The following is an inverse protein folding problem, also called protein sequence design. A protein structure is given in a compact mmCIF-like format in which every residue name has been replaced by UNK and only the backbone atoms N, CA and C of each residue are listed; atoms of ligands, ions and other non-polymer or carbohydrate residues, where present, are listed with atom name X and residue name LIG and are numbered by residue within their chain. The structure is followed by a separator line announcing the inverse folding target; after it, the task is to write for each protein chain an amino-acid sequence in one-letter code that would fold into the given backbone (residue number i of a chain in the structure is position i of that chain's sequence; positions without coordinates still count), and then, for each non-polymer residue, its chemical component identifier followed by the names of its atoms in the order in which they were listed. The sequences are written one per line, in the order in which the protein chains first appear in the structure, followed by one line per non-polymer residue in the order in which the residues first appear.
data_IF_576601379677
#
_entry.id   IF_576601379677
#
_cell.length_a   1.000
_cell.length_b   1.000
_cell.length_c   1.000
_cell.angle_alpha   90.00
_cell.angle_beta   90.00
_cell.angle_gamma   90.00
#
_symmetry.space_group_name_H-M   'P 1'
#
loop_
_entity.id
_entity.type
_entity.pdbx_description
1 polymer ?
#
# COMPACT_ATOMS: atom_id res chain seq x y z
N UNK A 1 3.15 17.82 9.11
CA UNK A 1 2.25 16.22 9.10
C UNK A 1 1.99 16.00 7.32
N UNK A 2 2.04 14.15 7.32
CA UNK A 2 2.09 13.81 6.03
C UNK A 2 1.02 13.41 5.74
N UNK A 3 -0.08 13.56 4.44
CA UNK A 3 -1.14 12.78 4.57
C UNK A 3 -1.11 12.25 3.06
N UNK A 4 -1.75 10.44 3.12
CA UNK A 4 -1.49 9.49 2.10
C UNK A 4 -2.90 9.69 1.50
N UNK A 5 -3.10 9.57 0.26
CA UNK A 5 -4.32 9.60 -0.55
C UNK A 5 -4.43 8.25 -1.79
N UNK A 6 -5.37 7.23 -1.72
CA UNK A 6 -5.33 6.45 -2.49
C UNK A 6 -6.43 6.61 -3.55
N UNK A 7 -6.19 6.07 -5.16
CA UNK A 7 -6.53 6.54 -6.32
C UNK A 7 -5.75 7.37 -7.16
N UNK A 8 -4.64 7.85 -6.77
CA UNK A 8 -3.57 8.59 -7.61
C UNK A 8 -3.98 8.32 -9.36
N UNK A 9 -4.03 6.65 -10.10
CA UNK A 9 -4.54 6.90 -11.15
C UNK A 9 -6.03 6.13 -11.42
N UNK A 10 -5.96 5.21 -10.50
CA UNK A 10 -7.06 4.55 -10.35
C UNK A 10 -8.59 5.89 -10.53
N UNK A 11 -8.93 6.50 -9.61
CA UNK A 11 -9.74 7.31 -9.48
C UNK A 11 -9.29 8.92 -9.66
N UNK A 12 -8.28 9.05 -10.71
CA UNK A 12 -7.73 10.53 -10.63
C UNK A 12 -8.73 11.60 -11.17
N UNK A 13 -10.03 11.16 -12.12
CA UNK A 13 -10.91 11.90 -12.27
C UNK A 13 -11.99 12.45 -11.36
N UNK A 14 -11.71 11.54 -10.08
CA UNK A 14 -12.57 12.43 -9.01
C UNK A 14 -11.71 13.08 -8.09
N UNK A 15 -10.35 12.47 -8.07
CA UNK A 15 -9.43 12.99 -7.06
C UNK A 15 -8.65 14.61 -7.22
N UNK A 16 -8.35 14.29 -8.60
CA UNK A 16 -8.04 16.02 -9.01
C UNK A 16 -8.63 16.98 -8.65
N UNK A 17 -10.16 16.72 -9.09
CA UNK A 17 -11.32 18.11 -8.84
C UNK A 17 -11.16 18.05 -7.24
N UNK A 18 -11.09 17.28 -6.40
CA UNK A 18 -11.54 17.03 -4.91
C UNK A 18 -10.18 17.59 -4.76
N UNK A 19 -8.81 18.05 -4.80
CA UNK A 19 -7.78 18.59 -4.35
C UNK A 19 -8.01 19.85 -4.68
N UNK A 20 -8.35 20.23 -5.80
CA UNK A 20 -7.98 21.60 -6.27
C UNK A 20 -9.51 22.11 -5.69
N UNK A 21 -10.70 21.78 -5.33
CA UNK A 21 -11.40 21.90 -4.17
C UNK A 21 -11.16 22.34 -2.70
N UNK A 22 -10.32 21.71 -2.37
CA UNK A 22 -10.22 21.58 -1.06
C UNK A 22 -8.07 22.13 -0.54
N UNK A 23 -8.14 22.72 -1.65
CA UNK A 23 -6.67 22.96 -1.88
C UNK A 23 -6.11 23.55 -0.02
N UNK A 24 -7.24 24.16 0.37
CA UNK A 24 -7.00 25.02 2.01
C UNK A 24 -6.42 24.18 2.61
N UNK A 25 -7.56 22.94 2.82
CA UNK A 25 -7.57 21.86 3.77
C UNK A 25 -5.90 21.00 3.91
N UNK A 26 -5.36 21.06 2.82
CA UNK A 26 -4.51 19.99 2.80
C UNK A 26 -2.98 21.48 2.71
N UNK A 27 -3.42 22.53 2.68
CA UNK A 27 -2.08 23.97 3.40
C UNK A 27 -1.59 22.98 4.66
N UNK A 28 0.17 23.16 4.39
CA UNK A 28 0.73 22.58 5.86
C UNK A 28 1.03 21.22 5.53
N UNK A 29 0.37 20.29 5.28
CA UNK A 29 0.62 19.05 4.99
C UNK A 29 1.54 18.71 3.60
N UNK A 30 2.18 17.41 3.89
CA UNK A 30 2.98 16.92 3.02
C UNK A 30 2.28 15.91 2.19
N UNK A 31 1.42 16.55 0.73
CA UNK A 31 0.02 15.67 0.42
C UNK A 31 1.32 14.34 -0.96
N UNK A 32 1.02 13.08 -0.09
CA UNK A 32 1.22 12.00 -1.38
C UNK A 32 -0.19 11.56 -1.96
N UNK A 33 -0.09 10.94 -2.80
CA UNK A 33 -0.96 10.28 -3.87
C UNK A 33 -0.43 9.04 -4.03
N UNK A 34 -1.42 7.89 -3.75
CA UNK A 34 -0.82 5.96 -4.18
C UNK A 34 -1.27 5.71 -5.06
N UNK A 35 -0.82 4.62 -5.82
CA UNK A 35 -2.19 3.85 -6.64
C UNK A 35 -0.52 2.29 -6.84
N UNK A 36 -1.40 1.44 -7.67
CA UNK A 36 -0.71 0.04 -7.67
C UNK A 36 -0.89 0.61 -9.98
N UNK A 37 0.37 0.32 -10.38
CA UNK A 37 0.04 0.14 -11.92
C UNK A 37 -0.25 -1.12 -12.88
N UNK A 38 -0.91 -1.02 -13.65
CA UNK A 38 -1.40 -2.34 -14.71
C UNK A 38 0.15 -2.99 -14.66
N UNK A 39 0.23 -4.40 -14.98
CA UNK A 39 1.05 -4.88 -15.41
C UNK A 39 2.39 -4.88 -14.40
N UNK A 40 2.40 -4.53 -13.85
CA UNK A 40 3.75 -4.46 -12.97
C UNK A 40 3.18 -6.09 -12.00
N UNK A 41 4.42 -6.88 -11.91
CA UNK A 41 4.68 -7.67 -11.09
C UNK A 41 4.71 -7.85 -9.84
N UNK A 42 5.17 -6.41 -9.35
CA UNK A 42 5.64 -5.96 -8.34
C UNK A 42 4.34 -5.87 -7.18
N UNK A 43 3.06 -5.29 -8.46
CA UNK A 43 1.94 -5.17 -7.24
C UNK A 43 1.56 -5.96 -6.48
N UNK A 44 1.17 -6.19 -5.09
CA UNK A 44 -0.02 -6.64 -4.37
C UNK A 44 -0.20 -6.33 -3.38
N UNK A 45 -1.49 -6.66 -2.75
CA UNK A 45 -2.24 -6.26 -1.52
C UNK A 45 -3.38 -5.91 -2.10
N UNK A 46 -3.63 -5.69 -3.53
CA UNK A 46 -4.75 -5.16 -4.27
C UNK A 46 -4.98 -5.89 -5.82
N UNK A 47 -6.17 -6.38 -5.86
CA UNK A 47 -6.44 -6.55 -7.74
C UNK A 47 -5.77 -5.54 -8.49
N UNK A 48 -5.17 -6.53 -9.83
CA UNK A 48 -4.69 -5.19 -10.73
C UNK A 48 -6.28 -5.35 -11.33
N UNK A 49 -6.26 -3.74 -11.75
CA UNK A 49 -7.20 -3.28 -12.49
C UNK A 49 -6.44 -2.66 -13.80
N UNK A 50 -7.48 -2.59 -14.74
CA UNK A 50 -6.52 -1.15 -15.73
C UNK A 50 -6.03 -0.38 -15.35
N UNK A 51 -5.28 0.15 -14.77
CA UNK A 51 -4.64 1.57 -14.19
C UNK A 51 -3.66 1.88 -15.11
N UNK A 52 -3.45 2.56 -15.71
CA UNK A 52 -3.03 3.00 -17.06
C UNK A 52 -2.08 4.71 -15.99
N UNK A 53 -0.86 4.42 -16.13
CA UNK A 53 -0.22 5.91 -15.65
C UNK A 53 -0.13 6.96 -16.73
N UNK A 54 -1.15 8.49 -16.36
CA UNK A 54 -1.53 9.23 -17.73
C UNK A 54 -0.33 10.13 -17.32
N UNK A 55 0.66 11.18 -18.29
CA UNK A 55 1.48 12.00 -17.78
C UNK A 55 1.16 13.41 -17.69
N UNK A 56 -0.22 13.50 -17.93
CA UNK A 56 -0.87 14.57 -17.42
C UNK A 56 -1.02 14.41 -15.73
N UNK A 57 -2.11 13.33 -15.60
CA UNK A 57 -1.83 12.99 -14.00
C UNK A 57 -0.65 13.50 -13.16
N UNK A 58 0.23 12.90 -13.86
CA UNK A 58 1.67 13.06 -12.97
C UNK A 58 1.72 14.78 -13.35
N UNK A 59 1.99 15.58 -14.25
CA UNK A 59 2.68 16.72 -14.39
C UNK A 59 1.50 17.37 -12.98
N UNK A 60 0.24 17.13 -13.18
CA UNK A 60 -0.21 17.80 -12.61
C UNK A 60 -0.37 17.39 -10.93
N UNK A 61 0.12 16.78 -10.31
CA UNK A 61 0.58 16.28 -8.89
C UNK A 61 2.03 17.31 -9.05
N UNK A 62 2.74 16.49 -9.71
CA UNK A 62 4.19 17.71 -9.61
C UNK A 62 4.09 19.12 -9.41
N UNK A 63 2.87 19.60 -10.03
CA UNK A 63 2.78 21.17 -10.60
C UNK A 63 2.29 21.62 -9.40
N UNK A 64 1.55 20.40 -8.35
CA UNK A 64 1.15 20.74 -7.14
C UNK A 64 1.79 20.65 -5.91
N UNK A 65 2.95 20.23 -6.00
CA UNK A 65 3.95 19.55 -4.74
C UNK A 65 3.36 18.43 -4.25
N UNK A 66 2.49 17.16 -4.81
CA UNK A 66 1.80 16.34 -4.67
C UNK A 66 2.73 15.02 -4.99
N UNK A 67 3.79 14.69 -3.80
CA UNK A 67 3.97 13.50 -4.29
C UNK A 67 3.60 12.27 -4.81
N UNK A 68 4.37 10.98 -5.28
CA UNK A 68 3.69 10.21 -5.75
C UNK A 68 3.99 8.63 -5.50
N UNK A 69 3.44 8.11 -5.12
CA UNK A 69 3.77 6.34 -3.98
C UNK A 69 3.29 5.59 -4.99
N UNK A 70 4.11 4.54 -5.54
CA UNK A 70 3.92 3.02 -5.88
C UNK A 70 3.93 1.73 -5.39
N UNK A 71 2.88 1.37 -5.36
CA UNK A 71 2.43 0.26 -4.36
C UNK A 71 2.99 -0.94 -4.62
N UNK A 72 4.11 -1.65 -4.72
CA UNK A 72 5.04 -2.64 -5.03
C UNK A 72 4.90 -3.69 -3.93
N UNK A 73 3.71 -4.58 -3.23
CA UNK A 73 3.70 -5.05 -2.12
C UNK A 73 3.53 -6.55 -2.36
N UNK A 74 4.07 -7.01 -3.49
CA UNK A 74 4.29 -8.34 -3.53
C UNK A 74 5.12 -8.91 -3.18
N UNK A 75 4.81 -9.92 -2.06
CA UNK A 75 6.05 -10.96 -1.07
C UNK A 75 6.93 -11.53 -2.10
N UNK A 76 6.79 -12.22 -3.26
CA UNK A 76 7.36 -12.56 -4.56
C UNK A 76 7.80 -12.01 -5.61
N UNK A 77 9.01 -11.25 -5.79
CA UNK A 77 9.39 -10.33 -6.75
C UNK A 77 10.64 -10.67 -7.44
N UNK A 78 10.46 -10.75 -8.96
CA UNK A 78 11.76 -10.46 -9.51
C UNK A 78 12.37 -9.34 -9.88
N UNK A 79 13.56 -8.71 -9.19
CA UNK A 79 14.07 -7.20 -9.41
C UNK A 79 14.30 -6.97 -11.06
N UNK A 80 14.39 -8.49 -11.89
CA UNK A 80 14.44 -8.10 -13.68
C UNK A 80 13.27 -7.67 -13.95
N UNK A 81 12.03 -7.85 -13.37
CA UNK A 81 10.60 -7.34 -13.84
C UNK A 81 10.51 -6.36 -14.67
N UNK A 82 11.09 -6.16 -15.59
CA UNK A 82 10.90 -4.56 -16.94
C UNK A 82 9.63 -3.74 -16.48
N UNK A 83 8.54 -3.70 -16.52
CA UNK A 83 7.67 -2.95 -16.09
C UNK A 83 7.65 -2.25 -14.77
N UNK A 84 8.20 -3.00 -13.66
CA UNK A 84 8.75 -2.90 -12.65
C UNK A 84 9.73 -1.48 -12.63
N UNK A 85 10.77 -1.99 -12.99
CA UNK A 85 11.92 -1.31 -13.59
C UNK A 85 11.25 0.17 -14.50
N UNK A 86 10.91 0.21 -15.46
CA UNK A 86 10.04 1.16 -16.48
C UNK A 86 9.56 2.43 -15.34
N UNK A 87 8.72 1.63 -14.31
CA UNK A 87 7.84 2.28 -13.80
C UNK A 87 9.31 3.28 -12.36
N UNK A 88 10.00 2.58 -12.11
CA UNK A 88 10.81 3.19 -11.41
C UNK A 88 11.76 4.17 -12.08
N UNK A 89 11.89 3.94 -13.04
CA UNK A 89 12.84 5.17 -14.25
C UNK A 89 11.89 5.97 -13.83
N UNK A 90 10.69 6.26 -14.20
CA UNK A 90 9.59 7.18 -14.72
C UNK A 90 9.32 8.31 -13.68
N UNK A 91 9.28 7.35 -12.37
CA UNK A 91 8.90 7.96 -11.25
C UNK A 91 10.16 8.44 -10.36
N UNK A 92 11.40 8.30 -10.68
CA UNK A 92 12.80 8.79 -9.65
C UNK A 92 13.03 10.26 -9.61
N UNK A 93 11.75 10.32 -8.68
CA UNK A 93 11.69 12.05 -8.34
C UNK A 93 12.26 12.16 -7.10
N UNK A 94 12.93 12.84 -5.99
CA UNK A 94 12.74 13.06 -4.78
C UNK A 94 11.58 13.81 -4.44
N UNK A 95 11.00 12.75 -2.99
CA UNK A 95 10.27 13.10 -2.60
C UNK A 95 8.90 11.73 -2.45
N UNK A 96 9.02 11.22 -3.89
CA UNK A 96 8.31 10.06 -4.55
C UNK A 96 8.41 8.95 -3.44
N UNK A 97 7.30 7.82 -2.90
CA UNK A 97 7.64 6.83 -2.44
C UNK A 97 7.70 5.40 -2.77
N UNK A 98 7.99 4.31 -2.57
CA UNK A 98 7.63 3.27 -2.93
C UNK A 98 7.79 2.14 -1.67
N UNK A 99 6.04 2.02 -1.72
CA UNK A 99 5.30 1.00 -0.55
C UNK A 99 5.75 -0.07 -0.85
N UNK A 100 6.06 -0.69 -0.17
CA UNK A 100 7.04 -2.40 -0.37
C UNK A 100 6.73 -3.21 0.67
N UNK A 101 6.63 -4.52 0.85
CA UNK A 101 7.31 -5.29 1.94
C UNK A 101 8.58 -6.23 1.76
N UNK A 102 8.94 -6.20 0.22
CA UNK A 102 10.18 -7.54 0.18
C UNK A 102 11.40 -6.43 0.32
N UNK A 103 12.17 -7.21 1.17
CA UNK A 103 13.50 -6.71 1.03
C UNK A 103 14.48 -6.76 0.82
N UNK A 104 14.64 -7.31 -0.58
CA UNK A 104 15.06 -7.69 -1.42
C UNK A 104 14.84 -6.33 -2.89
N UNK A 105 13.56 -6.23 -3.22
CA UNK A 105 13.32 -4.78 -3.59
C UNK A 105 13.80 -3.58 -3.48
N UNK A 106 13.42 -3.55 -1.72
CA UNK A 106 13.70 -2.75 -1.41
C UNK A 106 15.53 -2.02 -1.54
N UNK A 107 15.93 -2.77 -1.06
CA UNK A 107 17.77 -2.91 -1.48
C UNK A 107 17.97 -2.67 -2.88
N UNK A 108 17.48 -3.37 -3.58
CA UNK A 108 17.64 -2.77 -5.11
C UNK A 108 17.59 -1.58 -5.27
N UNK A 109 16.17 -1.29 -5.09
CA UNK A 109 15.98 0.18 -5.19
C UNK A 109 16.63 1.17 -4.86
N UNK A 110 16.96 1.16 -3.51
CA UNK A 110 17.56 2.07 -2.60
C UNK A 110 19.37 1.80 -3.36
N UNK A 111 19.56 0.73 -3.81
CA UNK A 111 21.25 0.76 -4.42
C UNK A 111 20.92 2.04 -6.05
N UNK A 112 19.84 1.63 -6.96
CA UNK A 112 19.69 1.80 -8.20
C UNK A 112 18.91 3.30 -8.20
N UNK A 113 18.31 3.35 -7.48
CA UNK A 113 17.23 4.97 -7.46
C UNK A 113 16.92 5.46 -5.86
N UNK A 114 18.06 6.20 -5.65
CA UNK A 114 18.03 6.67 -4.26
C UNK A 114 17.52 8.19 -3.75
N UNK A 115 16.70 7.85 -4.82
CA UNK A 115 15.59 9.48 -4.32
C UNK A 115 14.41 9.20 -3.74
N UNK A 116 14.44 7.50 -3.89
CA UNK A 116 13.04 6.76 -3.22
C UNK A 116 12.94 7.08 -1.61
N UNK A 117 11.43 7.93 -1.33
CA UNK A 117 11.32 7.50 0.50
C UNK A 117 11.36 6.03 0.44
N UNK A 118 10.68 5.62 1.38
CA UNK A 118 10.43 3.82 1.20
C UNK A 118 9.57 3.82 2.88
N UNK A 119 8.06 3.40 2.52
CA UNK A 119 6.78 3.11 3.30
C UNK A 119 6.76 1.46 3.68
N UNK A 120 7.14 0.92 4.71
CA UNK A 120 6.37 -0.44 4.53
C UNK A 120 5.19 -0.59 4.90
N UNK A 121 4.28 -1.60 3.65
CA UNK A 121 3.13 -2.01 3.83
C UNK A 121 2.23 -2.67 4.70
N UNK A 122 1.31 -1.68 5.53
CA UNK A 122 0.34 -3.14 6.29
C UNK A 122 0.28 -4.32 5.80
N UNK A 123 0.03 -4.60 4.75
CA UNK A 123 0.26 -5.94 3.99
C UNK A 123 1.56 -6.77 4.59
N UNK A 124 2.64 -6.66 4.86
CA UNK A 124 3.69 -7.15 5.26
C UNK A 124 3.73 -7.88 6.74
N UNK A 125 2.69 -7.17 7.50
CA UNK A 125 2.50 -8.11 9.37
C UNK A 125 2.10 -8.92 9.49
N UNK A 126 1.21 -9.92 8.45
CA UNK A 126 0.87 -11.23 8.34
C UNK A 126 -0.06 -10.97 9.53
N UNK A 127 0.04 -12.40 10.64
CA UNK A 127 -0.38 -12.59 11.77
C UNK A 127 0.77 -11.63 13.03
N UNK A 128 -0.72 -10.88 13.55
CA UNK A 128 -0.27 -10.16 15.03
C UNK A 128 -0.76 -10.51 16.03
N UNK A 129 -0.19 -10.22 17.28
CA UNK A 129 -0.91 -10.20 18.40
C UNK A 129 -1.77 -8.90 18.84
N UNK A 130 -3.03 -9.40 19.81
CA UNK A 130 -3.55 -8.51 20.05
C UNK A 130 -4.23 -8.82 21.88
N UNK A 131 -3.78 -8.32 22.26
CA UNK A 131 -2.74 -7.03 22.34
C UNK A 131 -1.49 -7.22 21.79
N UNK A 132 -1.08 -5.85 21.78
CA UNK A 132 0.77 -6.62 21.44
C UNK A 132 1.27 -6.94 22.29
N UNK A 133 2.24 -8.10 21.57
CA UNK A 133 3.47 -8.51 22.48
C UNK A 133 4.96 -8.44 21.98
N UNK A 134 5.81 -8.49 23.06
CA UNK A 134 7.19 -8.16 22.86
C UNK A 134 7.83 -8.41 21.36
N UNK A 135 7.28 -9.53 20.70
CA UNK A 135 7.91 -9.76 19.40
C UNK A 135 7.32 -8.87 18.47
N UNK A 136 6.15 -8.41 19.09
CA UNK A 136 5.69 -7.42 18.01
C UNK A 136 6.29 -6.08 17.84
N UNK A 137 6.67 -5.11 18.93
CA UNK A 137 7.26 -4.65 19.37
C UNK A 137 8.88 -4.81 18.75
N UNK A 138 9.11 -5.42 18.51
CA UNK A 138 11.05 -5.37 18.15
C UNK A 138 10.87 -5.88 16.98
N UNK A 139 9.48 -6.16 16.11
CA UNK A 139 9.28 -6.75 14.85
C UNK A 139 8.89 -5.08 14.33
N UNK A 140 8.18 -3.72 14.89
CA UNK A 140 8.05 -2.62 14.48
C UNK A 140 9.39 -2.15 14.52
N UNK A 141 10.49 -2.01 15.80
CA UNK A 141 12.07 -0.68 15.71
C UNK A 141 12.70 -1.99 14.73
N UNK A 142 13.15 -3.32 14.46
CA UNK A 142 13.73 -3.63 13.03
C UNK A 142 12.94 -2.98 11.62
N UNK A 143 11.98 -2.65 11.69
CA UNK A 143 11.33 -1.48 10.51
C UNK A 143 11.57 -0.73 10.90
N UNK A 144 11.86 0.42 11.86
CA UNK A 144 12.25 1.85 11.67
C UNK A 144 13.66 1.74 11.13
N UNK A 145 14.52 0.89 11.42
CA UNK A 145 16.16 0.98 11.01
C UNK A 145 15.74 0.96 9.09
N UNK A 146 14.93 0.07 9.01
CA UNK A 146 15.14 0.06 7.40
C UNK A 146 14.51 1.06 6.49
N UNK A 147 13.32 1.58 7.15
CA UNK A 147 12.23 2.33 6.16
C UNK A 147 11.79 3.51 6.82
N UNK A 148 11.65 4.61 5.90
CA UNK A 148 11.24 5.96 6.56
C UNK A 148 9.84 6.00 7.24
N UNK A 149 8.86 5.56 6.55
CA UNK A 149 7.36 5.36 7.18
C UNK A 149 6.90 3.82 7.05
N UNK A 150 6.15 3.35 8.05
CA UNK A 150 5.59 2.41 8.43
C UNK A 150 3.98 2.81 8.32
N UNK A 151 3.34 1.61 8.02
CA UNK A 151 1.69 1.81 8.42
C UNK A 151 1.83 0.31 8.78
N UNK A 152 1.57 0.88 10.24
CA UNK A 152 1.08 -0.31 10.79
C UNK A 152 -0.39 -0.93 11.00
N UNK A 153 -0.33 -1.94 11.60
CA UNK A 153 -1.66 -3.07 11.72
C UNK A 153 -2.76 -1.48 12.65
N UNK A 154 -4.04 -1.60 12.02
CA UNK A 154 -4.72 -0.89 12.91
C UNK A 154 -5.30 -1.63 14.66
N UNK A 155 -5.37 -2.73 14.55
CA UNK A 155 -5.25 -3.18 16.03
C UNK A 155 -4.29 -2.70 16.98
N UNK A 156 -2.85 -2.60 16.76
CA UNK A 156 -2.37 -1.83 17.33
C UNK A 156 -1.87 -0.30 17.85
N UNK A 157 -2.57 0.29 16.70
CA UNK A 157 -2.33 2.07 16.79
C UNK A 157 -2.51 1.98 18.11
N UNK A 158 -3.92 1.74 18.68
CA UNK A 158 -4.42 2.15 20.30
C UNK A 158 -3.97 1.38 21.27
N UNK A 159 -2.74 0.42 20.59
CA UNK A 159 -2.23 -0.50 22.00
C UNK A 159 -1.38 0.32 23.07
N UNK A 160 -1.19 0.30 24.43
CA UNK A 160 -0.22 1.19 24.93
C UNK A 160 0.95 1.36 24.69
N UNK A 161 1.61 -0.26 24.58
CA UNK A 161 2.89 -0.05 23.78
C UNK A 161 3.22 0.27 22.30
N UNK A 162 2.21 0.94 21.49
CA UNK A 162 2.58 1.53 20.59
C UNK A 162 3.20 2.68 20.76
N UNK A 163 2.81 3.53 22.00
CA UNK A 163 3.96 4.54 22.63
C UNK A 163 5.56 4.02 22.60
N UNK A 164 5.45 2.71 22.60
CA UNK A 164 7.27 2.45 23.25
C UNK A 164 7.94 2.46 21.86
N UNK A 165 7.32 3.01 20.53
CA UNK A 165 7.65 3.04 19.13
C UNK A 165 7.99 4.79 18.92
N UNK A 166 8.77 4.69 17.78
CA UNK A 166 9.10 6.23 16.65
C UNK A 166 7.96 6.47 16.11
N UNK A 167 6.75 6.70 16.97
CA UNK A 167 5.41 7.46 16.31
C UNK A 167 6.08 8.19 15.18
N UNK A 168 6.65 8.72 14.93
CA UNK A 168 7.21 9.80 13.84
C UNK A 168 6.84 9.49 12.64
N UNK A 169 7.58 7.81 12.20
CA UNK A 169 7.55 7.14 11.35
C UNK A 169 6.45 6.11 10.88
N UNK A 170 5.29 6.57 11.98
CA UNK A 170 3.95 5.87 11.08
C UNK A 170 2.60 6.72 10.32
N UNK A 171 2.31 5.65 9.58
CA UNK A 171 1.21 6.46 8.69
C UNK A 171 0.20 5.18 9.07
N UNK A 172 -0.57 5.94 9.93
CA UNK A 172 -1.94 5.73 10.23
C UNK A 172 -3.17 5.02 9.22
N UNK A 173 -3.80 4.43 8.85
CA UNK A 173 -4.84 4.03 7.89
C UNK A 173 -6.36 4.41 8.97
N UNK A 174 -7.29 5.60 8.24
CA UNK A 174 -8.31 6.08 8.71
C UNK A 174 -9.68 4.87 8.35
N UNK A 175 -9.18 4.36 7.18
CA UNK A 175 -10.06 3.47 6.19
C UNK A 175 -9.99 2.19 5.75
N UNK A 176 -9.32 1.65 7.01
CA UNK A 176 -8.84 -0.18 6.56
C UNK A 176 -10.15 -0.91 6.18
N UNK A 177 -10.14 -1.34 5.31
CA UNK A 177 -11.33 -2.08 4.59
C UNK A 177 -11.34 -3.94 5.14
N UNK A 178 -10.27 -3.89 6.10
CA UNK A 178 -9.99 -5.49 6.60
C UNK A 178 -10.91 -5.34 7.86
N UNK A 179 -11.33 -6.58 8.06
CA UNK A 179 -12.05 -6.85 9.84
C UNK A 179 -10.75 -6.58 10.50
N UNK A 180 -11.48 -6.46 11.88
CA UNK A 180 -10.42 -6.18 12.91
C UNK A 180 -10.07 -7.42 13.35
N UNK A 181 -8.74 -7.38 13.70
CA UNK A 181 -8.01 -8.95 14.22
C UNK A 181 -8.30 -9.83 12.86
N UNK A 182 -8.38 -9.78 11.49
CA UNK A 182 -9.15 -10.84 10.79
C UNK A 182 -7.74 -11.76 10.65
N UNK A 183 -8.00 -12.99 11.21
CA UNK A 183 -6.69 -14.44 10.79
C UNK A 183 -6.73 -15.02 9.88
N UNK A 184 -7.04 -14.51 8.83
CA UNK A 184 -6.47 -14.65 7.35
C UNK A 184 -6.20 -13.70 6.62
N UNK A 185 -5.86 -12.21 6.68
CA UNK A 185 -5.07 -11.32 6.49
C UNK A 185 -3.75 -11.47 5.84
N UNK A 186 -3.11 -12.40 6.47
CA UNK A 186 -2.22 -12.14 5.32
C UNK A 186 -1.74 -13.36 4.71
N UNK A 187 -2.89 -14.62 4.69
CA UNK A 187 -3.23 -15.45 3.42
C UNK A 187 -4.14 -14.86 2.24
N UNK A 188 -4.73 -13.92 2.55
CA UNK A 188 -5.63 -13.33 1.89
C UNK A 188 -4.66 -12.32 0.93
N UNK A 189 -3.80 -11.62 1.48
CA UNK A 189 -2.78 -10.71 0.33
C UNK A 189 -2.12 -11.57 -0.32
N UNK A 190 -1.58 -12.73 0.01
CA UNK A 190 -0.86 -13.46 -0.41
C UNK A 190 -1.09 -14.06 -1.34
N UNK A 191 -2.39 -14.32 -1.53
CA UNK A 191 -3.55 -15.00 -2.73
C UNK A 191 -3.31 -14.22 -3.43
N UNK A 192 -3.84 -12.88 -3.56
CA UNK A 192 -3.92 -11.86 -4.25
C UNK A 192 -2.42 -11.49 -4.82
N UNK A 193 -1.63 -11.43 -4.17
CA UNK A 193 -0.07 -11.17 -4.83
C UNK A 193 0.60 -12.41 -5.75
N UNK A 194 0.08 -13.61 -5.68
CA UNK A 194 0.13 -14.46 -6.60
C UNK A 194 -1.22 -14.54 -7.82
N UNK A 195 -2.06 -14.30 -7.85
CA UNK A 195 -2.63 -14.26 -8.70
C UNK A 195 -2.16 -12.71 -9.63
N UNK A 196 -2.14 -11.68 -8.84
CA UNK A 196 -1.20 -10.30 -9.79
C UNK A 196 0.06 -11.09 -10.66
N UNK A 197 0.84 -11.42 -9.88
CA UNK A 197 2.04 -12.12 -10.78
C UNK A 197 1.19 -13.26 -11.92
N UNK A 198 0.60 -13.75 -12.15
CA UNK A 198 -0.03 -14.77 -12.86
C UNK A 198 -0.26 -13.98 -14.44
N UNK A 199 -0.76 -12.58 -13.79
CA UNK A 199 -1.43 -11.07 -14.66
C UNK A 199 -2.87 -12.14 -15.00
N UNK A 200 -3.45 -12.90 -14.12
CA UNK A 200 -4.75 -13.95 -14.23
C UNK A 200 -5.81 -12.42 -13.70
N UNK A 201 -6.51 -11.87 -14.81
CA UNK A 201 -7.76 -11.34 -14.25
C UNK A 201 -9.03 -12.18 -14.51
N UNK A 202 -9.61 -12.58 -13.31
CA UNK A 202 -10.88 -13.12 -13.23
C UNK A 202 -11.70 -12.77 -13.21
N UNK A 203 -11.84 -11.34 -13.00
CA UNK A 203 -13.31 -10.60 -13.98
C UNK A 203 -13.33 -10.15 -15.37
N UNK A 204 -12.34 -10.24 -16.13
CA UNK A 204 -12.56 -10.06 -17.16
C UNK A 204 -12.97 -11.32 -18.06
N UNK A 205 -12.52 -12.58 -17.46
CA UNK A 205 -13.00 -13.54 -18.26
C UNK A 205 -14.30 -14.08 -17.44
N UNK A 206 -14.91 -13.10 -16.95
CA UNK A 206 -16.40 -13.85 -16.43
C UNK A 206 -16.87 -14.89 -15.31
N UNK A 207 -15.17 -14.92 -14.83
CA UNK A 207 -15.42 -15.76 -13.74
C UNK A 207 -15.44 -15.66 -12.26
N UNK A 208 -16.92 -15.77 -11.57
CA UNK A 208 -17.73 -15.69 -10.45
C UNK A 208 -16.87 -16.87 -9.84
N UNK A 209 -16.95 -17.87 -10.59
CA UNK A 209 -16.53 -18.76 -9.71
C UNK A 209 -14.70 -18.79 -8.83
N UNK A 210 -13.95 -18.04 -9.68
CA UNK A 210 -12.58 -17.86 -8.67
C UNK A 210 -12.91 -16.62 -7.80
N UNK A 211 -13.73 -15.74 -7.77
CA UNK A 211 -13.95 -14.90 -6.60
C UNK A 211 -14.61 -15.63 -5.11
N UNK A 212 -15.37 -16.56 -5.65
CA UNK A 212 -16.02 -17.16 -3.98
C UNK A 212 -14.58 -17.35 -2.76
N UNK A 213 -13.94 -17.54 -2.92
CA UNK A 213 -12.43 -17.63 -1.88
C UNK A 213 -12.50 -16.00 -1.60
N UNK A 214 -12.36 -15.24 -1.71
CA UNK A 214 -12.10 -13.56 -1.92
C UNK A 214 -13.77 -13.32 -0.99
N UNK A 215 -14.85 -13.94 -1.72
CA UNK A 215 -16.20 -13.38 -1.24
C UNK A 215 -16.27 -14.83 0.39
N UNK A 216 -15.64 -15.59 0.12
CA UNK A 216 -16.20 -16.34 1.57
C UNK A 216 -14.83 -15.84 3.02
N UNK A 217 -14.25 -14.62 2.91
CA UNK A 217 -13.53 -14.44 3.35
C UNK A 217 -14.61 -13.06 3.99
N UNK A 218 -14.79 -12.31 3.12
CA UNK A 218 -15.63 -11.11 2.68
C UNK A 218 -17.09 -11.69 3.57
N UNK A 219 -17.80 -12.50 3.03
CA UNK A 219 -18.86 -12.60 3.25
C UNK A 219 -19.52 -13.83 4.59
N UNK A 220 -18.42 -14.14 5.03
CA UNK A 220 -17.96 -15.20 6.49
C UNK A 220 -17.87 -14.00 7.55
N UNK A 221 -17.20 -12.84 7.07
CA UNK A 221 -17.19 -12.00 8.46
C UNK A 221 -18.43 -11.00 8.37
N UNK A 222 -19.17 -10.81 7.26
CA UNK A 222 -20.40 -9.87 7.35
C UNK A 222 -21.24 -10.80 8.14
N UNK A 223 -21.54 -12.12 8.32
CA UNK A 223 -22.30 -12.52 9.30
C UNK A 223 -22.39 -12.33 10.74
N UNK A 224 -20.70 -11.96 10.95
CA UNK A 224 -20.31 -11.78 12.44
C UNK A 224 -20.53 -10.64 13.13
N UNK A 225 -21.07 -9.77 12.07
CA UNK A 225 -20.90 -8.54 12.21
C UNK A 225 -22.69 -8.22 12.44
N UNK A 226 -23.15 -8.63 13.75
CA UNK A 226 -24.46 -8.57 14.13
C UNK A 226 -24.11 -7.09 15.25
N UNK A 227 -24.30 -6.23 15.04
CA UNK A 227 -24.41 -5.30 15.81
C UNK A 227 -25.34 -5.32 16.59
N UNK A 228 -24.22 -4.81 18.20
CA UNK A 228 -24.93 -4.94 19.20
C UNK A 228 -26.45 -3.47 19.41
#
# INVERSE_FOLDING_TARGET
MRVNIAGAFSKWQSLLPYIVKNKNVFRGFDVTVYDGIDNCAWNGGRINRDITCSDMVMDFYYRNNISIALTFTNPVVNISDRVGNELLEKFHKADNVIISINTKLREYIKKNFPLYKHTHSITGFGKISVPMCDDDVVKYQKLEQHYDYIVPRCEHVFDDRFGELNVTKYEVMLNDTCVYNCPYYGEHFKKIAEQNRKFDKPWLQGGQDKMKNIEECWLSNQSSYKQP
#
